data_IF_599894521309
#
_entry.id   IF_599894521309
#
_cell.length_a   1.000
_cell.length_b   1.000
_cell.length_c   1.000
_cell.angle_alpha   90.00
_cell.angle_beta   90.00
_cell.angle_gamma   90.00
#
_symmetry.space_group_name_H-M   'P 1'
#
loop_
_entity.id
_entity.type
_entity.pdbx_description
1 polymer ?
#
# COMPACT_ATOMS: atom_id res chain seq x y z
N UNK A 1 -5.00 6.79 -2.68
CA UNK A 1 -3.31 6.19 -2.42
C UNK A 1 -3.82 5.53 -1.12
N UNK A 2 -2.53 4.46 -0.93
CA UNK A 2 -2.61 4.22 0.46
C UNK A 2 -1.34 4.71 1.28
N UNK A 3 -1.19 5.01 2.01
CA UNK A 3 -0.14 5.44 3.34
C UNK A 3 -0.33 4.34 4.41
N UNK A 4 1.00 4.13 4.31
CA UNK A 4 1.73 2.55 5.09
C UNK A 4 2.29 3.26 6.21
N UNK A 5 1.64 3.23 7.30
CA UNK A 5 2.71 3.75 8.60
C UNK A 5 3.11 2.24 9.68
N UNK A 6 4.34 2.50 9.27
CA UNK A 6 4.96 1.02 9.68
C UNK A 6 6.17 1.77 11.10
N UNK A 7 6.70 0.63 11.65
CA UNK A 7 7.70 0.90 12.96
C UNK A 7 9.22 1.99 12.82
N UNK A 8 9.31 1.83 11.25
CA UNK A 8 10.57 2.22 10.47
C UNK A 8 10.46 2.80 9.10
N UNK A 9 8.95 2.98 8.73
CA UNK A 9 9.52 4.06 7.48
C UNK A 9 7.75 4.40 7.76
N UNK A 10 7.32 5.65 6.76
CA UNK A 10 5.97 6.20 6.37
C UNK A 10 6.63 6.12 4.81
N UNK A 11 5.38 5.25 3.84
CA UNK A 11 5.64 4.59 3.06
C UNK A 11 4.05 5.14 1.84
N UNK A 12 3.97 4.73 0.87
CA UNK A 12 2.66 5.32 -0.01
C UNK A 12 3.16 4.20 -0.98
N UNK A 13 1.74 3.75 -1.70
CA UNK A 13 1.59 3.23 -2.76
C UNK A 13 0.16 3.41 -3.78
N UNK A 14 0.60 3.67 -4.79
CA UNK A 14 -0.65 4.57 -5.26
C UNK A 14 -1.49 3.33 -6.30
N UNK A 15 -2.63 3.06 -6.21
CA UNK A 15 -3.81 2.36 -6.85
C UNK A 15 -4.38 2.87 -7.40
N UNK A 16 -4.45 2.87 -9.01
CA UNK A 16 -5.27 3.45 -10.04
C UNK A 16 -6.39 2.71 -9.72
N UNK A 17 -7.43 3.83 -10.28
CA UNK A 17 -8.73 3.72 -10.38
C UNK A 17 -9.72 2.87 -11.41
N UNK A 18 -9.00 2.55 -12.10
CA UNK A 18 -9.87 1.82 -13.46
C UNK A 18 -9.10 0.49 -13.61
N UNK A 19 -7.97 -0.06 -13.30
CA UNK A 19 -6.92 -1.39 -13.05
C UNK A 19 -7.47 -2.14 -11.18
N UNK A 20 -7.52 -0.96 -10.41
CA UNK A 20 -7.81 -1.37 -9.50
C UNK A 20 -6.45 -2.11 -8.80
N UNK A 21 -5.47 -2.02 -9.53
CA UNK A 21 -4.23 -2.54 -9.30
C UNK A 21 -3.27 -1.41 -8.57
N UNK A 22 -2.31 -1.38 -7.82
CA UNK A 22 -1.06 -0.70 -7.53
C UNK A 22 0.19 -0.26 -8.87
N UNK A 23 -0.08 0.80 -8.87
CA UNK A 23 0.63 1.44 -10.12
C UNK A 23 1.88 1.72 -9.97
N UNK A 24 1.91 2.45 -8.75
CA UNK A 24 3.55 3.39 -8.17
C UNK A 24 3.41 2.58 -6.79
N UNK A 25 4.64 2.82 -6.36
CA UNK A 25 4.72 2.12 -5.12
C UNK A 25 6.33 2.63 -4.72
N UNK A 26 6.39 3.53 -3.34
CA UNK A 26 7.40 4.12 -2.87
C UNK A 26 8.50 2.52 -2.95
N UNK A 27 9.94 2.53 -3.25
CA UNK A 27 10.78 1.63 -3.32
C UNK A 27 10.64 0.65 -2.30
N UNK A 28 10.43 0.85 -0.97
CA UNK A 28 11.04 0.02 0.05
C UNK A 28 9.75 -1.18 -0.03
N UNK A 29 8.63 -0.69 -0.81
CA UNK A 29 7.29 -1.25 -1.06
C UNK A 29 7.34 -1.58 -2.74
N UNK A 30 8.04 -1.66 -3.41
CA UNK A 30 8.08 -2.16 -4.63
C UNK A 30 7.75 -3.70 -4.75
N UNK A 31 7.73 -4.67 -3.74
CA UNK A 31 7.34 -5.78 -3.95
C UNK A 31 5.30 -6.08 -3.73
N UNK A 32 4.79 -4.73 -3.80
CA UNK A 32 3.42 -4.19 -3.67
C UNK A 32 2.62 -4.12 -4.82
N UNK A 33 3.84 -3.84 -6.27
CA UNK A 33 3.00 -3.67 -7.72
C UNK A 33 2.32 -4.54 -8.14
N UNK A 34 1.54 -4.11 -8.60
CA UNK A 34 0.23 -4.90 -9.48
C UNK A 34 -0.97 -5.71 -8.11
N UNK A 35 -0.46 -5.30 -6.74
CA UNK A 35 -1.58 -5.69 -5.95
C UNK A 35 -2.47 -5.52 -6.13
N UNK A 36 -4.04 -5.64 -5.78
CA UNK A 36 -5.42 -5.18 -5.38
C UNK A 36 -5.34 -3.93 -4.13
N UNK A 37 -5.73 -3.88 -3.65
CA UNK A 37 -6.34 -2.66 -2.49
C UNK A 37 -6.38 -4.23 -1.23
N UNK A 38 -7.36 -4.69 -1.20
CA UNK A 38 -7.53 -5.76 -0.33
C UNK A 38 -6.38 -6.40 0.19
N UNK A 39 -5.58 -7.09 -0.17
CA UNK A 39 -4.06 -7.77 -0.12
C UNK A 39 -3.49 -6.86 0.37
N UNK A 40 -3.26 -5.02 -0.14
CA UNK A 40 -2.47 -4.54 0.34
C UNK A 40 -2.91 -4.02 2.10
N UNK A 41 -3.74 -4.10 1.97
CA UNK A 41 -4.61 -3.86 3.82
C UNK A 41 -4.20 -5.31 4.30
N UNK A 42 -4.30 -6.35 4.25
CA UNK A 42 -4.03 -7.40 4.84
C UNK A 42 -2.75 -7.95 4.98
N UNK A 43 -2.06 -7.18 4.42
CA UNK A 43 -0.23 -7.41 4.32
C UNK A 43 0.08 -6.44 5.70
N UNK A 44 -0.42 -5.41 5.30
CA UNK A 44 -0.26 -4.04 6.55
C UNK A 44 -1.49 -4.45 7.86
N UNK A 45 -2.31 -5.15 8.01
CA UNK A 45 -2.49 -5.40 9.08
C UNK A 45 -2.09 -6.64 9.87
N UNK A 46 -1.83 -7.96 8.89
CA UNK A 46 -1.24 -9.10 9.22
C UNK A 46 0.62 -8.35 9.69
N UNK A 47 1.29 -7.60 9.00
CA UNK A 47 2.25 -6.46 10.14
C UNK A 47 2.16 -5.67 11.26
N UNK A 48 1.17 -5.85 11.87
CA UNK A 48 0.52 -4.88 12.34
C UNK A 48 0.57 -3.07 12.48
N UNK A 49 0.73 -2.67 11.24
CA UNK A 49 0.99 -1.72 10.53
C UNK A 49 -0.32 -0.69 10.17
N UNK A 50 -0.30 0.18 10.50
CA UNK A 50 -1.41 1.42 10.77
C UNK A 50 -1.54 1.53 9.01
N UNK A 51 -2.28 2.27 8.67
CA UNK A 51 -2.69 2.87 6.93
C UNK A 51 -3.62 3.96 7.09
N UNK A 52 -3.65 4.36 6.21
CA UNK A 52 -4.70 5.64 5.63
C UNK A 52 -4.77 5.82 4.08
N UNK A 53 -6.57 5.99 4.09
CA UNK A 53 -6.83 6.31 2.49
C UNK A 53 -6.82 7.21 2.27
N UNK A 54 -5.75 7.81 1.17
CA UNK A 54 -6.07 9.21 0.62
C UNK A 54 -6.84 9.21 -0.43
N UNK A 55 -7.71 9.71 -1.11
CA UNK A 55 -8.35 9.93 -2.30
C UNK A 55 -6.89 10.90 -3.50
#
# INVERSE_FOLDING_TARGET
MIIIDAPHFNAAVVINATSLRVMRAAPILSYMMGWDRMRVLDCAERRGWRYEMRD
#
